data_IF_988254478953
#
_entry.id   IF_988254478953
#
_cell.length_a   1.000
_cell.length_b   1.000
_cell.length_c   1.000
_cell.angle_alpha   90.00
_cell.angle_beta   90.00
_cell.angle_gamma   90.00
#
_symmetry.space_group_name_H-M   'P 1'
#
loop_
_entity.id
_entity.type
_entity.pdbx_description
1 polymer ?
#
# COMPACT_ATOMS: atom_id res chain seq x y z
N UNK A 1 0.18 14.54 -14.96
CA UNK A 1 0.72 15.44 -13.72
C UNK A 1 -0.41 16.02 -12.82
N UNK A 2 -0.58 15.10 -12.01
CA UNK A 2 -1.71 15.74 -11.01
C UNK A 2 -0.59 15.70 -9.77
N UNK A 3 -0.46 17.53 -9.58
CA UNK A 3 -0.13 18.37 -8.67
C UNK A 3 -0.83 18.05 -7.22
N UNK A 4 -0.63 16.66 -6.19
CA UNK A 4 -1.06 16.74 -5.13
C UNK A 4 0.29 17.73 -4.31
N UNK A 5 0.14 18.82 -3.88
CA UNK A 5 0.99 19.89 -3.22
C UNK A 5 0.64 19.32 -2.03
N UNK A 6 1.02 18.35 -1.09
CA UNK A 6 0.91 18.15 0.17
C UNK A 6 1.76 19.37 0.53
N UNK A 7 1.18 20.64 1.00
CA UNK A 7 1.24 21.36 2.22
C UNK A 7 2.27 20.26 3.73
N UNK A 8 3.32 20.13 3.55
CA UNK A 8 4.13 19.13 4.56
C UNK A 8 4.20 20.35 5.44
N UNK A 9 3.61 19.96 6.62
CA UNK A 9 3.56 20.46 7.91
C UNK A 9 5.03 20.56 8.68
N UNK A 10 5.69 22.00 9.22
CA UNK A 10 6.98 21.80 9.57
C UNK A 10 7.08 20.70 10.62
N UNK A 11 5.98 20.09 10.91
CA UNK A 11 6.31 19.06 12.16
C UNK A 11 6.32 17.48 11.81
N UNK A 12 6.15 17.32 10.22
CA UNK A 12 6.52 16.40 9.16
C UNK A 12 7.49 15.75 9.01
N UNK A 13 8.56 16.87 8.73
CA UNK A 13 10.12 17.25 8.21
C UNK A 13 10.69 17.12 9.72
N UNK A 14 10.51 17.77 10.86
CA UNK A 14 10.89 16.92 11.87
C UNK A 14 11.15 15.41 12.38
N UNK A 15 9.94 14.99 12.19
CA UNK A 15 9.57 13.75 12.56
C UNK A 15 10.90 12.38 11.46
N UNK A 16 10.06 13.25 9.96
CA UNK A 16 11.58 12.67 8.79
C UNK A 16 12.91 12.83 9.48
N UNK A 17 13.05 13.75 9.89
CA UNK A 17 14.62 13.95 10.48
C UNK A 17 15.02 13.51 11.75
N UNK A 18 13.94 13.35 12.52
CA UNK A 18 13.85 12.48 13.49
C UNK A 18 14.13 11.24 13.53
N UNK A 19 13.69 10.16 12.99
CA UNK A 19 13.71 8.91 11.87
C UNK A 19 15.08 8.69 11.67
N UNK A 20 15.32 10.03 10.54
CA UNK A 20 16.63 9.50 10.00
C UNK A 20 17.89 9.72 11.10
N UNK A 21 18.09 10.65 11.80
CA UNK A 21 19.16 10.44 12.80
C UNK A 21 18.56 9.73 13.93
N UNK A 22 17.99 8.51 14.17
CA UNK A 22 17.84 7.48 14.62
C UNK A 22 18.06 6.76 14.17
N UNK A 23 18.54 6.39 12.91
CA UNK A 23 19.15 5.58 12.07
C UNK A 23 20.55 6.14 11.22
N UNK A 24 20.81 6.75 12.29
CA UNK A 24 22.38 7.40 12.25
C UNK A 24 22.64 7.45 11.03
N UNK A 25 21.72 8.02 10.29
CA UNK A 25 21.79 8.49 8.63
C UNK A 25 22.42 7.83 7.48
N UNK A 26 22.83 6.58 7.90
CA UNK A 26 23.32 5.44 6.87
C UNK A 26 22.81 4.52 5.74
N UNK A 27 22.65 5.24 4.31
CA UNK A 27 22.44 5.10 3.20
C UNK A 27 22.06 3.63 3.36
N UNK A 28 22.42 2.85 3.78
CA UNK A 28 22.20 1.37 3.98
C UNK A 28 20.59 1.10 4.61
N UNK A 29 20.83 2.28 5.50
CA UNK A 29 18.71 2.23 6.59
C UNK A 29 17.93 2.90 5.65
N UNK A 30 18.25 3.05 4.29
CA UNK A 30 16.98 3.95 3.56
C UNK A 30 15.70 2.81 3.41
N UNK A 31 15.92 1.95 3.41
CA UNK A 31 14.42 0.98 3.26
C UNK A 31 13.60 1.19 4.64
N UNK A 32 14.75 1.50 5.81
CA UNK A 32 13.93 1.22 6.99
C UNK A 32 13.51 2.60 7.28
N UNK A 33 13.86 3.64 7.24
CA UNK A 33 13.94 5.22 7.30
C UNK A 33 12.52 5.45 6.39
N UNK A 34 12.12 4.90 4.70
CA UNK A 34 10.98 5.52 3.96
C UNK A 34 10.00 4.12 4.81
N UNK A 35 10.20 2.92 5.33
CA UNK A 35 8.92 2.32 6.02
C UNK A 35 8.12 2.91 7.10
N UNK A 36 9.16 3.89 8.40
CA UNK A 36 8.86 4.27 9.12
C UNK A 36 7.92 5.49 8.47
N UNK A 37 8.24 6.30 7.31
CA UNK A 37 8.03 7.50 6.67
C UNK A 37 6.78 7.00 6.49
N UNK A 38 6.40 6.05 5.45
CA UNK A 38 5.14 5.56 5.34
C UNK A 38 4.27 4.81 5.95
N UNK A 39 4.95 4.33 7.19
CA UNK A 39 3.84 4.14 8.24
C UNK A 39 2.80 5.48 8.78
N UNK A 40 3.67 6.74 9.07
CA UNK A 40 3.62 7.59 9.47
C UNK A 40 1.99 8.40 8.23
N UNK A 41 2.67 8.59 7.39
CA UNK A 41 2.40 9.24 6.58
C UNK A 41 1.25 8.45 5.43
N UNK A 42 1.42 6.94 5.57
CA UNK A 42 0.25 6.15 4.42
C UNK A 42 1.44 5.92 3.31
N UNK A 43 0.88 7.40 2.60
CA UNK A 43 1.82 7.23 1.23
C UNK A 43 3.36 8.35 1.33
N UNK A 44 4.00 7.83 0.13
CA UNK A 44 5.93 9.16 0.32
C UNK A 44 5.03 9.74 -1.37
N UNK A 45 4.78 11.00 -1.03
CA UNK A 45 4.95 11.63 -2.07
C UNK A 45 6.33 12.52 -2.80
N UNK A 46 6.21 12.61 -3.60
CA UNK A 46 7.32 13.55 -3.94
C UNK A 46 8.39 14.46 -2.98
N UNK A 47 7.94 15.18 -2.05
CA UNK A 47 8.06 16.27 -1.39
C UNK A 47 8.60 15.31 -0.09
N UNK A 48 8.09 14.28 0.47
CA UNK A 48 8.71 13.04 1.23
C UNK A 48 9.95 12.51 1.28
N UNK A 49 10.31 12.43 -0.12
CA UNK A 49 11.50 11.90 -0.80
C UNK A 49 12.49 12.43 -0.93
N UNK A 50 12.28 13.39 -1.05
CA UNK A 50 13.39 15.00 -1.06
C UNK A 50 13.58 15.05 -0.21
N UNK A 51 12.93 15.80 1.22
CA UNK A 51 13.20 15.64 2.69
C UNK A 51 14.06 14.44 2.88
N UNK A 52 13.79 12.65 2.78
CA UNK A 52 14.46 11.36 3.06
C UNK A 52 15.31 11.89 2.48
N UNK A 53 15.70 11.97 1.15
CA UNK A 53 17.14 12.28 0.35
C UNK A 53 17.78 13.18 0.94
N UNK A 54 17.65 14.41 1.55
CA UNK A 54 17.93 15.49 1.81
C UNK A 54 18.80 14.84 3.67
N UNK A 55 17.84 14.27 4.50
CA UNK A 55 18.27 14.10 5.44
C UNK A 55 19.55 12.98 5.44
N UNK A 56 19.34 11.53 4.43
CA UNK A 56 20.66 11.11 4.37
C UNK A 56 21.40 11.33 3.78
N UNK A 57 21.31 12.54 2.90
CA UNK A 57 22.73 13.20 2.09
C UNK A 57 22.94 12.27 0.69
N UNK A 58 21.76 11.43 0.06
CA UNK A 58 21.54 10.92 -1.08
C UNK A 58 21.11 11.50 -2.26
N UNK A 59 20.78 11.15 -3.73
CA UNK A 59 20.35 11.77 -4.49
C UNK A 59 19.48 11.71 -4.76
N UNK A 60 17.89 12.09 -5.06
CA UNK A 60 16.58 11.98 -5.26
C UNK A 60 16.22 10.96 -5.79
N UNK A 61 17.48 10.51 -6.99
CA UNK A 61 17.33 9.60 -7.67
C UNK A 61 17.00 7.95 -7.18
N UNK A 62 18.14 8.03 -6.47
CA UNK A 62 18.39 6.64 -5.89
C UNK A 62 17.17 6.53 -4.58
N UNK A 63 16.53 7.93 -4.21
CA UNK A 63 15.42 7.18 -3.33
C UNK A 63 14.33 6.88 -4.16
N UNK A 64 13.97 7.73 -5.32
CA UNK A 64 12.98 7.40 -6.29
C UNK A 64 12.92 5.85 -7.12
N UNK A 65 14.50 5.40 -7.15
CA UNK A 65 14.56 4.43 -7.82
C UNK A 65 14.20 3.19 -6.50
N UNK A 66 14.79 3.45 -5.49
CA UNK A 66 14.75 2.46 -4.39
C UNK A 66 13.08 2.06 -4.30
N UNK A 67 11.81 3.29 -4.03
CA UNK A 67 10.59 3.47 -4.11
C UNK A 67 9.85 2.72 -4.99
N UNK A 68 10.39 3.37 -6.19
CA UNK A 68 9.75 1.85 -7.77
C UNK A 68 10.25 1.00 -8.05
N UNK A 69 11.31 0.51 -7.45
CA UNK A 69 11.45 -1.00 -7.19
C UNK A 69 10.82 -1.50 -6.13
N UNK A 70 10.61 -1.41 -5.46
CA UNK A 70 9.92 -2.60 -4.28
C UNK A 70 8.62 -1.82 -4.27
N UNK A 71 7.65 -3.14 -4.58
CA UNK A 71 6.47 -3.12 -4.15
C UNK A 71 5.75 -2.76 -3.18
N UNK A 72 6.28 -2.60 -2.14
CA UNK A 72 5.53 -2.47 -0.86
C UNK A 72 5.42 -0.81 -0.33
N UNK A 73 6.20 0.00 -1.33
CA UNK A 73 6.23 1.28 -1.17
C UNK A 73 4.92 1.68 -1.95
N UNK A 74 4.10 2.83 -2.06
CA UNK A 74 3.07 3.20 -2.71
C UNK A 74 3.34 4.94 -2.17
N UNK A 75 3.36 5.10 -3.86
CA UNK A 75 3.24 7.04 -3.74
C UNK A 75 2.18 7.66 -3.82
N UNK A 76 0.78 6.58 -3.72
CA UNK A 76 -0.63 7.31 -4.17
C UNK A 76 -1.25 6.66 -2.47
N UNK A 77 -2.00 7.72 -1.99
CA UNK A 77 -3.03 7.29 -1.03
C UNK A 77 -3.66 6.24 -0.63
N UNK A 78 -3.01 5.30 -0.10
CA UNK A 78 -3.71 3.80 0.87
C UNK A 78 -4.84 4.39 1.54
N UNK A 79 -5.90 4.07 0.90
CA UNK A 79 -7.54 3.82 1.77
C UNK A 79 -6.94 3.32 3.08
N UNK A 80 -8.32 3.63 4.12
CA UNK A 80 -7.82 2.87 5.36
C UNK A 80 -8.04 1.14 5.21
N UNK A 81 -8.51 0.66 4.69
CA UNK A 81 -8.38 -0.70 4.24
C UNK A 81 -7.67 -0.99 2.63
N UNK A 82 -6.78 -1.41 2.68
CA UNK A 82 -5.54 -1.73 1.90
C UNK A 82 -6.10 -3.50 1.39
N UNK A 83 -7.21 -3.88 0.24
CA UNK A 83 -7.45 -5.14 0.02
C UNK A 83 -6.30 -5.52 -1.09
N UNK A 84 -6.00 -6.71 -0.62
CA UNK A 84 -4.90 -7.18 -1.39
C UNK A 84 -5.26 -8.70 -1.83
N UNK A 85 -5.44 -8.87 -3.49
CA UNK A 85 -5.87 -9.89 -3.67
C UNK A 85 -5.28 -10.56 -4.55
N UNK A 86 -4.87 -12.18 -3.91
CA UNK A 86 -3.76 -13.13 -4.74
C UNK A 86 -4.05 -13.29 -5.92
N UNK A 87 -3.20 -12.99 -6.66
CA UNK A 87 -3.40 -13.40 -8.08
C UNK A 87 -2.49 -14.58 -9.20
N UNK A 88 -2.26 -15.31 -8.27
CA UNK A 88 -1.07 -16.40 -7.76
C UNK A 88 -1.70 -17.87 -8.63
N UNK A 89 -0.90 -18.47 -9.47
CA UNK A 89 -1.42 -19.28 -10.34
C UNK A 89 -2.15 -20.18 -9.75
N UNK A 90 -2.27 -20.73 -8.19
CA UNK A 90 -3.19 -21.51 -7.42
C UNK A 90 -4.60 -20.82 -7.24
N UNK A 91 -4.68 -19.73 -6.92
CA UNK A 91 -5.48 -18.84 -6.39
C UNK A 91 -6.54 -18.64 -7.97
N UNK A 92 -5.70 -18.20 -9.26
CA UNK A 92 -6.74 -18.35 -10.38
C UNK A 92 -6.89 -18.87 -11.01
N UNK A 93 -6.37 -20.28 -10.84
CA UNK A 93 -7.29 -21.87 -11.75
C UNK A 93 -8.45 -21.90 -10.19
N UNK A 94 -8.16 -21.48 -8.97
CA UNK A 94 -9.86 -21.53 -8.33
C UNK A 94 -10.37 -20.26 -8.26
N UNK A 95 -9.94 -19.29 -9.79
CA UNK A 95 -11.41 -18.44 -9.46
C UNK A 95 -10.92 -17.11 -9.15
N UNK A 96 -10.28 -16.42 -8.67
CA UNK A 96 -9.72 -15.37 -7.46
C UNK A 96 -9.60 -14.09 -8.92
N UNK A 97 -9.83 -14.25 -10.27
CA UNK A 97 -10.49 -12.95 -10.98
C UNK A 97 -11.63 -12.81 -11.13
N UNK A 98 -12.45 -14.30 -10.33
CA UNK A 98 -13.99 -13.88 -10.39
C UNK A 98 -14.64 -12.70 -8.65
N UNK A 99 -13.64 -13.26 -8.14
CA UNK A 99 -13.53 -12.08 -6.54
C UNK A 99 -12.87 -11.14 -7.07
N UNK A 100 -11.88 -11.23 -7.43
CA UNK A 100 -11.01 -9.59 -7.91
C UNK A 100 -12.16 -8.71 -8.96
N UNK A 101 -13.13 -9.08 -9.72
CA UNK A 101 -14.08 -8.67 -10.44
C UNK A 101 -15.51 -8.28 -9.92
N UNK A 102 -15.86 -9.07 -9.11
CA UNK A 102 -16.61 -8.70 -8.08
C UNK A 102 -16.53 -7.65 -6.88
N UNK A 103 -15.20 -7.34 -6.91
CA UNK A 103 -14.78 -5.78 -6.15
C UNK A 103 -14.21 -4.96 -6.51
N UNK A 104 -14.34 -5.07 -7.67
CA UNK A 104 -14.38 -3.80 -8.88
C UNK A 104 -15.93 -3.43 -9.50
N UNK A 105 -16.85 -4.19 -9.48
CA UNK A 105 -18.03 -4.18 -9.25
C UNK A 105 -18.75 -3.88 -8.52
N UNK A 106 -18.71 -3.62 -7.74
CA UNK A 106 -18.74 -2.94 -5.93
C UNK A 106 -18.21 -2.02 -5.67
N UNK A 107 -16.92 -1.71 -5.59
CA UNK A 107 -15.90 -0.68 -5.21
C UNK A 107 -16.04 0.64 -6.34
N UNK A 108 -16.47 0.24 -8.09
CA UNK A 108 -16.19 0.93 -9.00
C UNK A 108 -14.84 1.63 -9.31
N UNK A 109 -13.92 0.44 -8.81
CA UNK A 109 -12.46 1.39 -8.63
C UNK A 109 -11.69 0.29 -9.47
N UNK A 110 -10.32 0.78 -10.23
CA UNK A 110 -9.44 -0.49 -10.74
C UNK A 110 -8.78 -1.25 -9.93
N UNK A 111 -7.58 -1.58 -10.23
CA UNK A 111 -6.77 -2.50 -9.68
C UNK A 111 -5.41 -1.14 -9.47
N UNK A 112 -5.30 -1.27 -8.70
CA UNK A 112 -4.52 -0.21 -8.01
C UNK A 112 -4.63 1.70 -7.65
N UNK A 113 -6.47 1.84 -7.51
CA UNK A 113 -7.00 2.94 -7.42
C UNK A 113 -7.52 2.55 -5.92
N UNK A 114 -7.77 3.82 -5.03
CA UNK A 114 -8.87 4.02 -4.08
C UNK A 114 -9.72 4.13 -3.90
N UNK A 115 -11.13 3.72 -3.67
CA UNK A 115 -12.30 4.27 -3.64
C UNK A 115 -12.10 5.40 -3.66
N UNK A 116 -13.15 6.62 -4.43
CA UNK A 116 -13.75 7.74 -4.06
C UNK A 116 -13.74 8.02 -2.43
N UNK A 117 -13.95 7.05 -1.71
CA UNK A 117 -14.53 7.12 -0.11
C UNK A 117 -13.25 7.22 0.38
N UNK A 118 -11.85 7.27 -0.09
CA UNK A 118 -10.52 7.00 0.83
C UNK A 118 -10.82 6.19 1.51
N UNK A 119 -12.26 4.76 2.01
CA UNK A 119 -11.54 3.92 2.42
C UNK A 119 -10.87 2.74 2.29
N UNK A 120 -11.24 1.86 0.44
CA UNK A 120 -10.33 0.87 0.12
C UNK A 120 -9.42 1.13 -0.85
N UNK A 121 -8.58 0.17 -0.64
CA UNK A 121 -7.58 0.22 -1.83
C UNK A 121 -7.72 -1.39 -2.49
N UNK A 122 -7.62 -1.25 -3.79
CA UNK A 122 -7.37 -2.69 -4.49
C UNK A 122 -5.70 -2.43 -4.93
N UNK A 123 -4.93 -3.97 -4.77
CA UNK A 123 -4.44 -4.30 -4.98
C UNK A 123 -3.82 -5.61 -5.10
N UNK A 124 -3.37 -5.81 -6.44
CA UNK A 124 -3.22 -6.94 -6.99
C UNK A 124 -1.95 -8.13 -6.47
N UNK A 125 -1.68 -8.94 -5.44
CA UNK A 125 -0.43 -9.07 -5.37
C UNK A 125 -0.24 -10.74 -5.53
N UNK A 126 1.10 -10.63 -6.60
CA UNK A 126 1.18 -12.42 -7.07
C UNK A 126 1.38 -13.63 -5.96
N UNK A 127 1.68 -13.91 -5.00
CA UNK A 127 1.32 -14.65 -4.01
C UNK A 127 1.56 -14.34 -1.86
N UNK A 128 0.95 -15.25 -1.70
CA UNK A 128 0.85 -14.81 -0.17
C UNK A 128 1.15 -15.96 0.47
N UNK A 129 1.84 -16.82 -0.54
CA UNK A 129 2.07 -18.37 0.25
C UNK A 129 1.28 -19.31 0.77
N UNK A 130 -0.36 -18.83 0.89
CA UNK A 130 -1.33 -19.38 1.46
C UNK A 130 -2.04 -19.81 0.45
N UNK A 131 -1.61 -20.72 -0.03
CA UNK A 131 -1.98 -21.78 -1.07
C UNK A 131 -3.20 -22.89 -1.05
N UNK A 132 -2.89 -23.34 0.23
CA UNK A 132 -3.79 -23.84 0.92
C UNK A 132 -5.45 -23.43 1.22
N UNK A 133 -5.33 -22.17 0.91
CA UNK A 133 -6.37 -21.25 1.74
C UNK A 133 -7.23 -20.68 0.21
N UNK A 134 -6.33 -20.81 -1.02
CA UNK A 134 -7.58 -20.28 -2.00
C UNK A 134 -8.01 -20.33 -2.54
N UNK A 135 -9.31 -19.74 -3.18
CA UNK A 135 -8.50 -18.13 -3.33
C UNK A 135 -8.43 -17.38 -1.91
N UNK A 136 -7.38 -16.42 -1.74
CA UNK A 136 -6.84 -15.53 -0.87
C UNK A 136 -7.29 -13.93 -0.92
N UNK A 137 -7.92 -13.20 -0.06
CA UNK A 137 -7.98 -12.02 -0.03
C UNK A 137 -7.21 -11.56 1.25
N UNK A 138 -6.36 -10.48 1.11
CA UNK A 138 -6.26 -9.36 2.72
C UNK A 138 -6.56 -8.50 2.51
N UNK A 139 -7.35 -8.14 3.73
CA UNK A 139 -7.78 -6.53 4.13
C UNK A 139 -6.92 -5.85 5.38
N UNK A 140 -6.30 -5.12 4.95
CA UNK A 140 -5.24 -4.45 5.95
C UNK A 140 -4.63 -5.62 6.59
N UNK A 141 -4.86 -6.09 7.71
CA UNK A 141 -3.49 -6.86 8.75
C UNK A 141 -4.79 -8.03 8.58
N UNK A 142 -5.54 -8.64 8.42
CA UNK A 142 -6.46 -9.91 8.14
C UNK A 142 -6.88 -10.40 6.77
N UNK A 143 -6.17 -11.81 6.69
CA UNK A 143 -6.00 -12.31 5.79
C UNK A 143 -7.61 -13.79 5.43
N UNK A 144 -8.09 -13.41 4.43
CA UNK A 144 -9.77 -13.64 4.23
C UNK A 144 -8.80 -15.33 2.99
N UNK A 145 -9.58 -16.49 3.49
CA UNK A 145 -9.31 -17.64 3.07
C UNK A 145 -10.31 -18.31 2.48
N UNK A 146 -10.84 -18.56 1.19
CA UNK A 146 -11.79 -19.52 0.55
C UNK A 146 -13.00 -18.67 0.06
N UNK A 147 -12.54 -17.20 -0.31
CA UNK A 147 -13.44 -16.39 -0.67
C UNK A 147 -14.19 -17.10 -1.87
N UNK A 148 -15.55 -16.59 -1.34
CA UNK A 148 -16.38 -16.58 -2.71
C UNK A 148 -16.99 -15.15 -3.16
N UNK A 149 -17.31 -15.35 -4.24
CA UNK A 149 -17.93 -13.59 -4.87
C UNK A 149 -18.92 -13.64 -3.82
N UNK A 150 -19.83 -14.18 -3.35
CA UNK A 150 -20.95 -13.85 -2.07
C UNK A 150 -19.95 -13.48 -0.94
N UNK A 151 -18.72 -13.71 -0.64
CA UNK A 151 -17.98 -13.42 0.76
C UNK A 151 -17.43 -11.87 0.52
N UNK A 152 -17.27 -11.66 -0.74
CA UNK A 152 -17.17 -10.20 -0.54
C UNK A 152 -17.53 -9.41 -0.29
N UNK A 153 -19.21 -9.55 -0.54
CA UNK A 153 -20.08 -8.47 0.05
C UNK A 153 -19.82 -8.59 1.51
N UNK A 154 -19.89 -9.53 2.48
CA UNK A 154 -20.19 -10.27 3.55
C UNK A 154 -18.98 -9.31 4.22
N UNK A 155 -17.37 -9.49 3.57
CA UNK A 155 -16.53 -8.68 4.43
C UNK A 155 -16.63 -7.70 4.33
N UNK A 156 -16.98 -6.77 2.74
CA UNK A 156 -17.29 -5.06 2.94
C UNK A 156 -18.42 -4.77 3.77
N UNK A 157 -19.22 -5.25 3.66
CA UNK A 157 -20.41 -5.05 5.40
C UNK A 157 -19.35 -4.97 6.67
N UNK A 158 -18.79 -5.94 6.97
CA UNK A 158 -18.56 -5.95 8.14
C UNK A 158 -17.58 -4.58 8.21
N UNK A 159 -16.61 -4.15 7.45
CA UNK A 159 -15.77 -3.18 7.26
C UNK A 159 -16.47 -1.75 6.71
N UNK A 160 -17.68 -1.89 6.46
CA UNK A 160 -18.62 -0.63 6.39
C UNK A 160 -19.35 -0.27 7.70
N UNK A 161 -19.22 -1.07 8.67
CA UNK A 161 -20.02 -1.21 10.31
C UNK A 161 -19.15 -0.73 11.41
N UNK A 162 -17.60 -0.69 11.08
CA UNK A 162 -16.36 -0.94 11.87
C UNK A 162 -15.54 1.04 11.57
#
# INVERSE_FOLDING_TARGET
MTSVKLKLKENDVKKIQEICKSFNNEPGELINVLHKTQEYFGYLPAEVQEEVAEGLGISVAKVYGVVTFYSFFTMLPKGRYPISVCTGTACYVRGAEKVLDEFKRILKVAVGETTPDGKYSITCLRCVGACGLAPVVMVGDKTYGRVTTDGVKDILKEYENE
#
